data_IF_425499397793
#
_entry.id   IF_425499397793
#
_cell.length_a   1.000
_cell.length_b   1.000
_cell.length_c   1.000
_cell.angle_alpha   90.00
_cell.angle_beta   90.00
_cell.angle_gamma   90.00
#
_symmetry.space_group_name_H-M   'P 1'
#
loop_
_entity.id
_entity.type
_entity.pdbx_description
1 polymer ?
#
# COMPACT_ATOMS: atom_id res chain seq x y z
N UNK A 1 -10.02 16.60 20.03
CA UNK A 1 -9.94 15.14 19.21
C UNK A 1 -9.23 14.46 19.89
N UNK A 2 -9.71 12.78 20.07
CA UNK A 2 -8.92 12.11 20.99
C UNK A 2 -7.39 11.85 20.84
N UNK A 3 -6.09 11.90 21.47
CA UNK A 3 -4.94 11.56 20.99
C UNK A 3 -5.03 10.20 19.83
N UNK A 4 -5.12 9.67 19.48
CA UNK A 4 -5.68 8.31 18.90
C UNK A 4 -6.06 8.82 17.45
N UNK A 5 -7.06 9.30 17.39
CA UNK A 5 -7.34 9.89 16.08
C UNK A 5 -6.63 10.61 15.15
N UNK A 6 -5.74 11.34 15.53
CA UNK A 6 -4.35 11.94 15.87
C UNK A 6 -3.19 10.69 14.85
N UNK A 7 -2.99 10.04 15.75
CA UNK A 7 -2.10 8.64 15.45
C UNK A 7 -2.33 7.89 14.37
N UNK A 8 -3.62 7.65 13.88
CA UNK A 8 -4.35 7.18 13.29
C UNK A 8 -3.89 8.01 11.31
N UNK A 9 -4.10 9.45 11.52
CA UNK A 9 -4.47 10.02 10.53
C UNK A 9 -2.90 10.29 10.37
N UNK A 10 -1.81 9.84 10.90
CA UNK A 10 -0.83 10.02 10.97
C UNK A 10 0.15 8.73 10.03
N UNK A 11 -0.69 7.60 10.62
CA UNK A 11 -0.36 6.13 10.07
C UNK A 11 -0.97 6.46 9.06
N UNK A 12 -2.24 6.89 8.28
CA UNK A 12 -2.73 6.60 7.04
C UNK A 12 -1.55 7.61 5.80
N UNK A 13 -1.39 8.58 6.25
CA UNK A 13 -0.30 9.19 5.93
C UNK A 13 0.88 8.62 5.62
N UNK A 14 1.58 8.18 6.31
CA UNK A 14 2.60 7.07 6.09
C UNK A 14 2.29 5.97 5.32
N UNK A 15 1.38 5.33 6.05
CA UNK A 15 1.15 4.57 4.83
C UNK A 15 0.81 4.82 2.77
N UNK A 16 0.15 6.06 3.03
CA UNK A 16 0.04 6.68 1.34
C UNK A 16 1.02 7.19 0.76
N UNK A 17 2.49 7.68 1.40
CA UNK A 17 4.08 7.69 1.48
C UNK A 17 4.48 6.29 0.77
N UNK A 18 4.37 5.52 1.85
CA UNK A 18 5.22 4.15 1.22
C UNK A 18 4.48 3.29 -0.21
N UNK A 19 3.18 3.69 -0.21
CA UNK A 19 2.42 3.41 -1.73
C UNK A 19 2.95 3.99 -2.95
N UNK A 20 3.15 5.45 -2.49
CA UNK A 20 3.47 6.13 -3.29
C UNK A 20 4.99 5.87 -3.81
N UNK A 21 6.20 5.43 -2.68
CA UNK A 21 7.54 5.20 -3.04
C UNK A 21 7.28 3.99 -3.43
N UNK A 22 6.36 2.95 -3.63
CA UNK A 22 6.23 1.53 -3.82
C UNK A 22 6.09 1.64 -5.86
N UNK A 23 5.18 2.64 -6.33
CA UNK A 23 4.55 3.16 -7.49
C UNK A 23 5.80 4.07 -8.07
N UNK A 24 6.43 4.70 -7.57
CA UNK A 24 7.77 4.95 -8.26
C UNK A 24 9.09 3.89 -8.44
N UNK A 25 8.80 2.92 -7.91
CA UNK A 25 9.82 1.98 -8.32
C UNK A 25 9.69 0.96 -9.55
N UNK A 26 7.87 0.96 -9.10
CA UNK A 26 7.14 0.35 -10.00
C UNK A 26 7.32 0.71 -11.98
N UNK A 27 7.25 1.92 -11.70
CA UNK A 27 7.62 2.97 -12.91
C UNK A 27 9.04 2.87 -13.48
N UNK A 28 9.80 2.95 -12.36
CA UNK A 28 11.31 2.67 -12.82
C UNK A 28 11.78 1.26 -13.19
N UNK A 29 10.74 0.46 -12.76
CA UNK A 29 10.80 -1.32 -13.35
C UNK A 29 10.17 -1.07 -14.37
N UNK A 30 9.23 -0.54 -14.78
CA UNK A 30 8.72 -0.19 -16.49
C UNK A 30 9.69 0.20 -17.27
N UNK A 31 10.38 1.03 -16.65
CA UNK A 31 11.35 1.92 -17.89
C UNK A 31 12.31 0.87 -18.31
N UNK A 32 12.78 -0.09 -17.50
CA UNK A 32 13.72 -1.09 -17.58
C UNK A 32 13.02 -2.11 -18.56
N UNK A 33 12.21 -2.80 -18.26
CA UNK A 33 11.06 -3.25 -19.20
C UNK A 33 11.22 -2.80 -20.84
N UNK A 34 10.72 -1.25 -21.01
CA UNK A 34 10.28 -0.71 -21.96
C UNK A 34 11.95 -0.89 -23.38
N UNK A 35 13.18 -0.41 -22.02
CA UNK A 35 14.24 -0.61 -22.44
C UNK A 35 14.68 -2.11 -23.31
N UNK A 36 14.83 -3.13 -22.67
CA UNK A 36 14.49 -4.50 -23.12
C UNK A 36 14.10 -4.75 -24.60
N UNK A 37 12.68 -4.60 -24.28
CA UNK A 37 12.05 -4.00 -25.61
C UNK A 37 12.32 -3.18 -26.72
N UNK A 38 12.86 -2.05 -26.28
CA UNK A 38 13.58 -1.22 -27.65
C UNK A 38 14.45 -2.16 -28.17
N UNK A 39 15.60 -2.29 -27.18
CA UNK A 39 16.68 -3.27 -28.02
C UNK A 39 16.42 -4.74 -28.52
N UNK A 40 15.38 -5.67 -28.08
CA UNK A 40 14.99 -6.60 -28.92
C UNK A 40 14.49 -6.49 -30.43
N UNK A 41 13.64 -4.56 -30.10
CA UNK A 41 13.36 -4.10 -32.03
C UNK A 41 14.49 -3.80 -32.46
N UNK A 42 15.49 -3.10 -32.20
CA UNK A 42 16.75 -2.59 -32.76
C UNK A 42 17.56 -3.47 -33.03
N UNK A 43 17.23 -5.08 -32.77
CA UNK A 43 17.98 -6.18 -33.14
C UNK A 43 17.37 -6.63 -34.04
N UNK A 44 16.08 -6.79 -34.67
CA UNK A 44 14.98 -7.51 -35.51
C UNK A 44 15.17 -6.32 -36.62
N UNK A 45 15.33 -5.24 -35.86
CA UNK A 45 15.59 -3.69 -37.36
C UNK A 45 17.11 -4.41 -38.16
N UNK A 46 18.20 -4.54 -37.31
CA UNK A 46 19.17 -4.70 -37.74
C UNK A 46 19.53 -5.98 -38.37
N UNK A 47 19.17 -6.95 -38.37
CA UNK A 47 18.96 -8.42 -38.74
C UNK A 47 18.40 -8.49 -40.01
N UNK A 48 17.44 -7.55 -40.48
CA UNK A 48 16.72 -7.17 -41.98
C UNK A 48 17.48 -6.63 -42.72
N UNK A 49 18.42 -5.67 -42.06
CA UNK A 49 19.46 -5.14 -42.90
C UNK A 49 20.78 -5.86 -43.27
N UNK A 50 21.13 -6.71 -42.60
CA UNK A 50 22.82 -7.45 -43.07
C UNK A 50 21.72 -8.66 -44.17
N UNK A 51 22.62 -8.70 -45.07
CA UNK A 51 22.77 -8.97 -46.52
C UNK A 51 24.12 -9.19 -46.67
N UNK A 52 24.65 -10.28 -47.65
CA UNK A 52 26.05 -10.77 -47.57
C UNK A 52 26.91 -11.15 -46.90
N UNK A 53 27.96 -11.51 -47.47
CA UNK A 53 29.22 -12.15 -45.96
C UNK A 53 29.84 -10.82 -44.80
N UNK A 54 29.82 -10.03 -46.01
CA UNK A 54 30.30 -8.35 -44.82
C UNK A 54 29.14 -7.89 -44.19
N UNK A 55 27.97 -8.01 -44.30
CA UNK A 55 26.88 -7.46 -43.98
C UNK A 55 26.65 -8.85 -42.26
N UNK A 56 27.31 -10.03 -42.47
CA UNK A 56 27.30 -10.95 -41.59
C UNK A 56 28.47 -11.05 -40.26
N UNK A 57 29.48 -10.19 -40.71
CA UNK A 57 30.40 -10.35 -39.60
C UNK A 57 30.47 -9.07 -39.09
N UNK A 58 29.38 -7.82 -39.82
CA UNK A 58 29.06 -6.62 -38.97
C UNK A 58 28.26 -7.14 -37.62
N UNK A 59 27.34 -7.51 -38.27
CA UNK A 59 26.14 -7.95 -37.45
C UNK A 59 26.46 -9.07 -36.24
N UNK A 60 27.29 -9.93 -36.42
CA UNK A 60 28.08 -10.51 -35.13
C UNK A 60 28.54 -9.62 -34.22
N UNK A 61 29.26 -8.67 -34.61
CA UNK A 61 29.65 -7.70 -33.27
C UNK A 61 28.63 -6.79 -32.84
N UNK A 62 27.53 -6.00 -33.79
CA UNK A 62 26.70 -6.17 -33.19
C UNK A 62 25.28 -6.49 -32.23
N UNK A 63 25.04 -7.78 -32.49
CA UNK A 63 24.64 -8.50 -31.56
C UNK A 63 25.36 -8.99 -30.40
N UNK A 64 26.44 -9.20 -30.14
CA UNK A 64 27.33 -9.18 -29.07
C UNK A 64 27.27 -7.76 -28.04
N UNK A 65 27.40 -6.47 -28.82
CA UNK A 65 26.92 -5.54 -28.02
C UNK A 65 25.46 -5.14 -27.53
N UNK A 66 24.26 -5.41 -28.21
CA UNK A 66 23.15 -5.70 -27.81
C UNK A 66 22.73 -6.44 -26.39
N UNK A 67 23.58 -7.75 -26.44
CA UNK A 67 23.51 -8.87 -25.20
C UNK A 67 24.28 -8.50 -24.13
N UNK A 68 25.86 -7.49 -24.51
CA UNK A 68 25.90 -6.97 -23.42
C UNK A 68 24.73 -6.03 -22.73
N UNK A 69 24.28 -4.68 -23.52
CA UNK A 69 23.57 -3.88 -22.78
C UNK A 69 22.36 -4.77 -22.16
N UNK A 70 21.27 -5.66 -22.86
CA UNK A 70 20.22 -6.11 -22.30
C UNK A 70 20.69 -7.10 -21.07
N UNK A 71 21.83 -7.55 -21.03
CA UNK A 71 23.00 -8.50 -19.21
C UNK A 71 22.59 -6.95 -18.29
N UNK A 72 23.10 -5.87 -18.92
CA UNK A 72 23.36 -5.09 -17.84
C UNK A 72 22.18 -4.34 -17.43
N UNK A 73 21.01 -3.82 -18.46
CA UNK A 73 19.79 -4.00 -18.11
C UNK A 73 18.85 -4.88 -17.18
N UNK A 74 19.43 -6.08 -18.03
CA UNK A 74 18.38 -7.18 -16.60
C UNK A 74 19.02 -7.36 -15.03
N UNK A 75 20.50 -7.22 -15.22
CA UNK A 75 20.98 -7.03 -13.74
C UNK A 75 20.03 -5.80 -13.01
N UNK A 76 20.41 -4.47 -13.14
CA UNK A 76 19.44 -3.75 -12.60
C UNK A 76 18.22 -3.67 -12.62
N UNK A 77 17.78 -4.69 -13.45
CA UNK A 77 16.15 -4.81 -13.33
C UNK A 77 15.44 -5.86 -11.69
N UNK A 78 16.40 -6.89 -12.08
CA UNK A 78 16.78 -7.72 -10.71
C UNK A 78 16.86 -7.04 -9.41
N UNK A 79 17.59 -6.12 -9.40
CA UNK A 79 17.64 -5.38 -8.13
C UNK A 79 16.76 -4.30 -8.15
N UNK A 80 16.26 -3.81 -8.98
CA UNK A 80 14.81 -3.12 -8.96
C UNK A 80 13.71 -4.13 -8.20
N UNK A 81 13.83 -4.91 -9.35
CA UNK A 81 12.61 -6.13 -8.20
C UNK A 81 12.79 -6.30 -7.12
N UNK A 82 14.12 -6.39 -6.40
CA UNK A 82 13.91 -7.06 -5.02
C UNK A 82 14.22 -5.57 -4.32
N UNK A 83 14.06 -4.30 -4.81
CA UNK A 83 14.03 -3.31 -4.27
C UNK A 83 12.36 -2.83 -3.82
N UNK A 84 11.44 -3.17 -5.24
CA UNK A 84 10.10 -2.86 -4.74
C UNK A 84 9.65 -4.31 -3.89
N UNK A 85 10.25 -5.71 -3.77
CA UNK A 85 9.61 -6.41 -2.52
C UNK A 85 9.65 -5.93 -1.27
N UNK A 86 11.16 -5.38 -1.09
CA UNK A 86 11.00 -4.96 0.29
C UNK A 86 10.68 -3.60 0.48
N UNK A 87 10.09 -2.94 -0.37
CA UNK A 87 9.04 -1.93 -0.24
C UNK A 87 7.42 -2.05 0.32
N UNK A 88 7.28 -3.51 -0.69
CA UNK A 88 5.99 -3.90 -0.49
C UNK A 88 5.85 -4.48 0.91
N UNK A 89 7.12 -5.37 1.66
CA UNK A 89 7.22 -5.65 2.78
C UNK A 89 6.63 -4.18 3.76
N UNK A 90 7.56 -2.99 3.44
CA UNK A 90 7.25 -1.92 4.12
C UNK A 90 5.48 -1.01 3.86
N UNK A 91 5.15 -1.59 2.91
CA UNK A 91 3.33 -1.20 2.99
C UNK A 91 2.88 -2.14 3.96
N UNK A 92 2.59 -3.45 3.48
CA UNK A 92 2.42 -4.13 4.46
C UNK A 92 2.57 -3.90 6.12
N UNK A 93 3.58 -3.43 6.38
CA UNK A 93 3.94 -3.23 7.92
C UNK A 93 2.89 -1.89 8.56
N UNK A 94 3.05 -0.92 7.42
CA UNK A 94 2.57 0.18 7.73
C UNK A 94 1.03 0.40 7.81
N UNK A 95 0.72 -1.01 7.05
CA UNK A 95 -0.80 -0.86 6.79
C UNK A 95 -0.88 -1.97 8.16
N UNK A 96 -0.55 -2.83 8.52
CA UNK A 96 -0.91 -3.64 10.05
C UNK A 96 -0.78 -2.89 11.10
N UNK A 97 0.00 -1.66 11.16
CA UNK A 97 0.48 -1.06 12.28
C UNK A 97 -0.94 -0.02 12.81
N UNK A 98 -1.23 0.70 10.67
CA UNK A 98 -2.45 1.21 10.93
C UNK A 98 -3.37 0.57 11.40
N UNK A 99 -4.22 -0.52 11.02
CA UNK A 99 -5.04 -1.53 11.27
C UNK A 99 -4.97 -1.60 12.92
N UNK A 100 -3.78 -1.95 13.92
CA UNK A 100 -4.01 -1.98 15.01
C UNK A 100 -4.51 -0.69 16.00
N UNK A 101 -3.88 0.46 15.32
CA UNK A 101 -4.88 1.47 15.99
C UNK A 101 -5.97 1.35 15.74
N UNK A 102 -6.60 1.55 14.16
CA UNK A 102 -8.24 1.42 14.08
C UNK A 102 -8.97 0.88 14.92
N UNK A 103 -8.17 -0.61 15.24
CA UNK A 103 -8.90 -1.57 16.02
C UNK A 103 -9.22 -0.79 17.53
N UNK A 104 -8.06 -0.34 17.92
CA UNK A 104 -7.79 0.22 19.28
C UNK A 104 -8.75 1.28 19.39
N UNK A 105 -9.34 2.06 18.62
CA UNK A 105 -10.06 3.17 18.45
C UNK A 105 -11.72 2.60 18.29
N UNK A 106 -11.93 1.90 17.88
CA UNK A 106 -13.26 1.07 17.67
C UNK A 106 -13.82 0.32 19.05
N UNK A 107 -12.38 0.15 19.70
CA UNK A 107 -12.70 -0.57 20.93
C UNK A 107 -13.18 0.37 21.89
N UNK A 108 -12.22 1.10 21.84
CA UNK A 108 -12.20 2.55 22.51
C UNK A 108 -14.07 2.78 22.98
N UNK A 109 -14.28 3.09 21.00
CA UNK A 109 -15.52 4.06 20.92
C UNK A 109 -16.59 2.88 21.16
N UNK A 110 -16.96 1.61 21.28
CA UNK A 110 -17.60 0.62 21.77
C UNK A 110 -17.46 0.88 23.41
N UNK A 111 -16.84 0.89 23.59
CA UNK A 111 -16.41 0.93 25.54
C UNK A 111 -17.21 2.29 26.29
N UNK A 112 -17.34 3.35 25.37
CA UNK A 112 -17.65 4.63 25.43
C UNK A 112 -18.92 4.72 25.68
N UNK A 113 -19.71 3.88 24.43
CA UNK A 113 -21.35 4.07 23.58
C UNK A 113 -22.10 2.60 24.77
N UNK A 114 -21.28 1.89 25.27
CA UNK A 114 -21.36 1.16 26.67
C UNK A 114 -21.75 1.95 27.67
N UNK A 115 -20.97 2.86 28.27
CA UNK A 115 -20.82 3.51 29.37
C UNK A 115 -21.95 4.28 29.40
N UNK A 116 -22.41 5.19 27.97
CA UNK A 116 -23.22 6.12 28.35
C UNK A 116 -24.49 5.60 27.99
N UNK A 117 -24.52 4.34 27.34
CA UNK A 117 -26.22 3.55 27.11
C UNK A 117 -26.38 3.04 28.98
N UNK A 118 -25.74 2.69 29.81
CA UNK A 118 -25.41 2.21 31.34
C UNK A 118 -25.66 3.56 31.70
N UNK A 119 -25.11 4.49 32.10
CA UNK A 119 -25.89 5.69 32.84
C UNK A 119 -27.14 6.34 32.07
N UNK A 120 -27.49 6.25 31.20
CA UNK A 120 -28.82 6.60 30.55
C UNK A 120 -30.04 5.49 31.32
N UNK A 121 -29.57 4.01 30.91
CA UNK A 121 -30.45 3.36 31.77
C UNK A 121 -30.66 3.61 33.30
N UNK A 122 -29.50 3.60 34.21
CA UNK A 122 -29.49 3.62 35.32
C UNK A 122 -30.62 5.50 35.86
N UNK A 123 -30.43 6.31 34.91
CA UNK A 123 -31.52 7.55 35.00
C UNK A 123 -32.85 7.17 34.65
N UNK A 124 -33.11 6.40 34.01
CA UNK A 124 -34.50 6.15 33.27
C UNK A 124 -34.82 4.94 34.17
N UNK A 125 -34.38 4.26 34.73
CA UNK A 125 -34.78 3.59 36.43
C UNK A 125 -35.04 4.27 37.24
N UNK A 126 -34.40 5.38 37.66
CA UNK A 126 -34.79 5.94 38.45
C UNK A 126 -35.84 6.77 39.00
N UNK A 127 -36.18 7.39 37.46
CA UNK A 127 -37.29 8.25 37.46
C UNK A 127 -38.50 7.12 37.09
N UNK A 128 -38.39 6.05 36.90
CA UNK A 128 -39.57 5.02 36.50
C UNK A 128 -39.65 4.83 38.38
N UNK A 129 -39.06 4.33 39.01
CA UNK A 129 -38.99 4.31 40.23
C UNK A 129 -39.44 5.20 41.07
N UNK A 130 -39.54 6.79 40.82
CA UNK A 130 -39.43 7.71 41.49
C UNK A 130 -41.72 7.42 40.94
N UNK A 131 -41.89 7.57 39.65
CA UNK A 131 -43.36 7.98 39.00
C UNK A 131 -43.56 6.81 39.99
N UNK A 132 -43.64 5.09 40.02
CA UNK A 132 -44.28 4.42 40.74
C UNK A 132 -44.38 4.75 42.22
N UNK A 133 -43.70 5.16 42.76
CA UNK A 133 -43.82 5.54 44.28
C UNK A 133 -44.84 6.72 44.26
N UNK A 134 -44.87 7.59 43.20
CA UNK A 134 -45.76 8.80 43.32
C UNK A 134 -47.28 8.36 43.23
N UNK A 135 -47.51 7.22 42.01
CA UNK A 135 -48.43 6.56 41.56
C UNK A 135 -49.30 6.30 42.88
N UNK A 136 -48.10 4.92 43.49
CA UNK A 136 -48.72 4.83 44.75
C UNK A 136 -49.09 5.43 46.02
N UNK A 137 -48.54 6.48 46.03
CA UNK A 137 -48.78 7.82 46.99
C UNK A 137 -50.05 8.53 47.40
N UNK A 138 -50.76 8.31 45.81
CA UNK A 138 -51.69 8.63 45.22
C UNK A 138 -53.12 8.07 45.51
N UNK A 139 -52.68 6.59 45.23
CA UNK A 139 -53.70 5.74 45.56
C UNK A 139 -54.14 5.34 46.73
N UNK A 140 -53.60 5.65 48.24
CA UNK A 140 -54.24 5.76 49.48
C UNK A 140 -54.69 6.76 50.13
#
# INVERSE_FOLDING_TARGET
MSRLSGIIRFRQWELDEKRRALVALEEQRQQFLDMLDALDAELEAEKRQAGGEVGALVFGAFMEGIRQREEIVRERLARKDEEIERQRDQVAEAFNELKTFETAAEREAIREARRLAGIEQSLLDEQGLERHRRSTENDL
#
